data_IF_386824518665
#
_entry.id   IF_386824518665
#
_cell.length_a   1.000
_cell.length_b   1.000
_cell.length_c   1.000
_cell.angle_alpha   90.00
_cell.angle_beta   90.00
_cell.angle_gamma   90.00
#
_symmetry.space_group_name_H-M   'P 1'
#
loop_
_entity.id
_entity.type
_entity.pdbx_description
1 polymer ?
#
# COMPACT_ATOMS: atom_id res chain seq x y z
N UNK A 1 13.79 -6.91 -1.27
CA UNK A 1 12.78 -6.04 -0.85
C UNK A 1 12.99 -5.37 0.25
N UNK A 2 13.61 -6.15 1.63
CA UNK A 2 14.10 -5.37 2.87
C UNK A 2 15.12 -4.57 2.59
N UNK A 3 16.29 -5.19 1.94
CA UNK A 3 17.29 -3.76 1.92
C UNK A 3 17.41 -2.82 0.89
N UNK A 4 15.83 -2.73 -0.03
CA UNK A 4 15.41 -1.61 -1.08
C UNK A 4 14.87 -0.79 0.23
N UNK A 5 13.62 -1.61 0.76
CA UNK A 5 12.98 -0.52 1.77
C UNK A 5 13.82 0.54 3.13
N UNK A 6 15.15 -0.13 3.37
CA UNK A 6 16.45 0.11 3.93
C UNK A 6 16.79 1.40 3.78
N UNK A 7 17.05 0.91 2.36
CA UNK A 7 18.00 2.44 1.60
C UNK A 7 17.01 3.44 1.49
N UNK A 8 15.54 3.32 1.20
CA UNK A 8 14.85 4.25 0.96
C UNK A 8 13.65 4.98 1.71
N UNK A 9 14.20 4.40 3.12
CA UNK A 9 13.64 4.49 4.34
C UNK A 9 11.90 4.34 3.94
N UNK A 10 11.70 3.14 3.25
CA UNK A 10 9.80 2.73 3.56
C UNK A 10 9.82 2.59 4.40
N UNK A 11 8.51 2.44 5.02
CA UNK A 11 7.85 2.11 6.16
C UNK A 11 6.45 1.49 5.58
N UNK A 12 6.59 0.39 6.11
CA UNK A 12 5.55 -0.77 5.98
C UNK A 12 4.78 -0.66 7.23
N UNK A 13 2.99 -0.43 6.42
CA UNK A 13 1.96 -0.21 7.33
C UNK A 13 1.11 -1.82 6.81
N UNK A 14 0.60 -2.42 8.19
CA UNK A 14 -0.19 -2.94 7.53
C UNK A 14 -1.55 -2.91 7.93
N UNK A 15 -3.07 -2.88 7.70
CA UNK A 15 -3.89 -2.83 7.77
C UNK A 15 -4.72 -4.05 7.86
N UNK A 16 -4.78 -4.71 9.36
CA UNK A 16 -6.00 -6.00 9.59
C UNK A 16 -7.53 -5.85 9.47
N UNK A 17 -8.23 -6.27 8.19
CA UNK A 17 -9.60 -6.07 8.12
C UNK A 17 -10.32 -7.31 8.52
N UNK A 18 -9.37 -8.36 9.05
CA UNK A 18 -10.09 -9.30 9.72
C UNK A 18 -11.95 -9.22 10.55
N UNK A 19 -11.37 -8.56 11.72
CA UNK A 19 -12.54 -7.77 12.05
C UNK A 19 -13.30 -6.96 12.11
N UNK A 20 -13.95 -6.03 10.30
CA UNK A 20 -14.12 -5.18 9.91
C UNK A 20 -13.85 -3.90 10.86
N UNK A 21 -12.59 -3.56 11.19
CA UNK A 21 -12.62 -2.27 11.68
C UNK A 21 -13.02 -0.83 11.31
N UNK A 22 -14.20 -0.16 11.83
CA UNK A 22 -14.33 0.50 11.31
C UNK A 22 -13.32 1.82 10.26
N UNK A 23 -12.02 2.10 11.23
CA UNK A 23 -11.54 2.94 10.33
C UNK A 23 -10.61 2.24 9.02
N UNK A 24 -10.35 1.39 9.21
CA UNK A 24 -9.93 0.60 8.05
C UNK A 24 -11.62 0.38 6.69
N UNK A 25 -12.49 0.10 7.25
CA UNK A 25 -13.64 0.53 6.55
C UNK A 25 -13.96 1.64 5.54
N UNK A 26 -14.07 3.04 6.39
CA UNK A 26 -13.75 3.96 5.99
C UNK A 26 -12.75 4.92 5.30
N UNK A 27 -11.28 4.15 5.50
CA UNK A 27 -10.30 4.20 4.16
C UNK A 27 -10.61 3.49 2.83
N UNK A 28 -11.16 2.23 2.92
CA UNK A 28 -11.47 1.34 1.84
C UNK A 28 -12.22 2.49 1.14
N UNK A 29 -13.60 3.27 1.67
CA UNK A 29 -14.62 3.59 1.53
C UNK A 29 -13.80 5.27 0.37
N UNK A 30 -13.01 5.65 1.00
CA UNK A 30 -12.51 6.74 0.42
C UNK A 30 -12.09 6.48 -0.67
N UNK A 31 -11.49 5.24 -0.90
CA UNK A 31 -11.03 4.30 -2.30
C UNK A 31 -11.54 3.91 -3.34
N UNK A 32 -13.16 3.96 -3.19
CA UNK A 32 -13.87 3.10 -3.26
C UNK A 32 -14.08 1.76 -3.61
N UNK A 33 -13.47 1.37 -2.42
CA UNK A 33 -12.98 -0.61 -2.55
C UNK A 33 -13.76 -1.19 -1.25
N UNK A 34 -14.52 -1.88 -1.79
CA UNK A 34 -15.45 -2.62 -0.87
C UNK A 34 -14.59 -3.84 0.31
N UNK A 35 -13.43 -4.13 -0.36
CA UNK A 35 -12.54 -5.37 0.38
C UNK A 35 -11.08 -5.20 0.29
N UNK A 36 -10.67 -5.99 0.79
CA UNK A 36 -9.19 -6.47 0.45
C UNK A 36 -9.06 -7.73 0.25
N UNK A 37 -7.53 -7.77 -0.87
CA UNK A 37 -6.33 -7.06 -0.23
C UNK A 37 -6.71 -5.58 -1.35
N UNK A 38 -5.94 -4.71 -0.72
CA UNK A 38 -5.96 -3.29 -1.08
C UNK A 38 -4.52 -2.86 -0.78
N UNK A 39 -3.38 -2.50 -1.70
CA UNK A 39 -2.44 -2.29 -1.38
C UNK A 39 -2.21 -0.89 -2.40
N UNK A 40 -1.43 0.23 -1.47
CA UNK A 40 -1.28 1.87 -1.56
C UNK A 40 0.79 2.02 -1.72
N UNK A 41 1.19 2.32 -2.41
CA UNK A 41 2.70 2.72 -1.79
C UNK A 41 2.60 4.71 -2.23
N UNK A 42 2.39 5.59 -1.03
CA UNK A 42 2.68 6.47 -0.91
C UNK A 42 4.22 7.17 -1.35
N UNK A 43 4.77 8.01 -1.62
CA UNK A 43 6.07 8.85 -1.87
C UNK A 43 5.89 10.05 -1.92
N UNK A 44 7.29 10.42 -1.33
CA UNK A 44 7.53 11.70 -0.81
C UNK A 44 7.41 12.78 -2.08
N UNK A 45 7.86 12.23 -3.41
CA UNK A 45 7.84 13.38 -4.43
C UNK A 45 6.58 13.37 -4.99
N UNK A 46 5.35 12.69 -4.96
CA UNK A 46 4.04 12.70 -5.58
C UNK A 46 2.77 12.54 -4.25
N UNK A 47 2.09 13.19 -4.00
CA UNK A 47 0.55 14.04 -3.71
C UNK A 47 0.17 12.67 -3.51
N UNK A 48 -0.33 12.05 -4.74
CA UNK A 48 -1.07 10.78 -4.84
C UNK A 48 -0.45 9.43 -5.08
N UNK A 49 -1.22 8.69 -4.15
CA UNK A 49 -0.16 7.23 -4.02
C UNK A 49 -0.34 6.04 -5.00
N UNK A 50 0.44 5.33 -5.69
CA UNK A 50 0.30 4.50 -6.60
C UNK A 50 -0.69 3.08 -5.41
N UNK A 51 -1.48 3.17 -6.56
CA UNK A 51 -2.54 1.65 -6.65
C UNK A 51 -1.52 0.35 -7.03
N UNK A 52 -1.59 -0.24 -5.87
CA UNK A 52 -0.99 -1.28 -6.25
C UNK A 52 -1.89 -2.68 -6.52
N UNK A 53 -1.34 -3.77 -7.98
CA UNK A 53 -2.50 -4.95 -7.61
C UNK A 53 -2.40 -5.75 -7.05
N UNK A 54 -3.83 -6.23 -6.63
CA UNK A 54 -4.18 -7.50 -5.65
C UNK A 54 -3.42 -8.67 -5.11
N UNK A 55 -2.40 -8.95 -5.90
CA UNK A 55 -1.74 -10.17 -5.64
C UNK A 55 -0.40 -9.04 -5.77
N UNK A 56 -0.23 -8.92 -4.39
CA UNK A 56 1.37 -8.31 -3.88
C UNK A 56 2.15 -9.06 -4.58
N UNK A 57 3.36 -8.96 -5.60
CA UNK A 57 4.77 -9.54 -6.02
C UNK A 57 5.84 -8.40 -5.23
N UNK A 58 6.99 -9.11 -5.03
CA UNK A 58 8.27 -8.28 -4.50
C UNK A 58 9.16 -7.18 -5.27
N UNK A 59 8.44 -7.80 -7.19
CA UNK A 59 8.49 -6.68 -7.87
C UNK A 59 7.98 -5.54 -8.38
N UNK A 60 6.42 -6.05 -8.50
CA UNK A 60 5.15 -4.45 -8.73
C UNK A 60 5.86 -3.72 -7.33
N UNK A 61 6.12 -4.21 -5.80
CA UNK A 61 6.64 -3.34 -5.01
C UNK A 61 7.92 -2.80 -5.47
N UNK A 62 9.11 -3.00 -5.54
CA UNK A 62 10.41 -2.86 -6.26
C UNK A 62 10.01 -1.55 -7.36
N UNK A 63 9.44 -1.92 -8.15
CA UNK A 63 9.08 -0.79 -9.42
C UNK A 63 8.47 0.59 -8.83
N UNK A 64 7.39 0.41 -8.31
CA UNK A 64 6.56 1.35 -7.52
C UNK A 64 7.96 2.47 -6.97
N UNK A 65 8.90 1.75 -6.19
CA UNK A 65 9.81 2.38 -5.29
C UNK A 65 10.88 3.28 -6.31
N UNK A 66 11.43 2.84 -7.88
CA UNK A 66 11.86 2.86 -8.61
C UNK A 66 11.60 4.12 -10.03
N UNK A 67 10.52 4.19 -10.24
CA UNK A 67 9.72 4.98 -10.73
C UNK A 67 9.70 6.64 -10.23
#
# INVERSE_FOLDING_TARGET
>A
MRRAFRERGVVALKADWTNKDPRITEELARWQRSAVPFNLVYRADRPEPLILPEVLTAGAVIEALRE
#
